data_IF_521435263072
#
_entry.id   IF_521435263072
#
_cell.length_a   1.000
_cell.length_b   1.000
_cell.length_c   1.000
_cell.angle_alpha   90.00
_cell.angle_beta   90.00
_cell.angle_gamma   90.00
#
_symmetry.space_group_name_H-M   'P 1'
#
loop_
_entity.id
_entity.type
_entity.pdbx_description
1 polymer ?
#
# COMPACT_ATOMS: atom_id res chain seq x y z
N UNK A 1 -28.22 -2.28 8.48
CA UNK A 1 -27.44 -3.02 7.60
C UNK A 1 -26.86 -1.70 6.20
N UNK A 2 -27.81 -1.05 6.05
CA UNK A 2 -27.36 0.28 5.04
C UNK A 2 -26.44 1.34 5.47
N UNK A 3 -27.20 1.67 6.91
CA UNK A 3 -26.17 2.67 7.12
C UNK A 3 -24.43 2.48 7.98
N UNK A 4 -24.56 1.05 8.08
CA UNK A 4 -23.31 0.72 8.64
C UNK A 4 -22.54 0.19 7.25
N UNK A 5 -22.83 0.13 6.05
CA UNK A 5 -22.26 0.51 4.49
C UNK A 5 -21.80 1.75 4.18
N UNK A 6 -22.97 2.70 4.96
CA UNK A 6 -22.34 3.85 4.25
C UNK A 6 -21.06 4.73 5.26
N UNK A 7 -21.27 4.16 6.63
CA UNK A 7 -20.53 4.66 7.62
C UNK A 7 -18.74 3.59 7.24
N UNK A 8 -18.97 2.42 6.47
CA UNK A 8 -17.55 1.65 5.92
C UNK A 8 -17.19 2.55 4.94
N UNK A 9 -18.03 2.98 4.06
CA UNK A 9 -17.14 3.65 2.49
C UNK A 9 -16.92 4.66 2.88
N UNK A 10 -17.48 5.78 3.45
CA UNK A 10 -17.08 7.18 3.95
C UNK A 10 -16.35 7.06 4.97
N UNK A 11 -15.13 6.01 5.72
CA UNK A 11 -14.52 6.11 6.37
C UNK A 11 -13.07 5.46 5.45
N UNK A 12 -13.19 4.56 4.58
CA UNK A 12 -12.60 4.54 3.60
C UNK A 12 -12.02 5.65 2.41
N UNK A 13 -13.03 6.71 2.57
CA UNK A 13 -12.89 7.46 1.28
C UNK A 13 -12.59 8.63 2.00
N UNK A 14 -12.90 8.97 3.40
CA UNK A 14 -12.07 9.93 4.87
C UNK A 14 -10.68 9.70 4.78
N UNK A 15 -10.06 8.23 5.20
CA UNK A 15 -8.80 7.67 5.22
C UNK A 15 -8.06 8.14 3.95
N UNK A 16 -8.86 7.77 2.76
CA UNK A 16 -8.19 7.98 1.32
C UNK A 16 -7.67 9.19 1.00
N UNK A 17 -8.75 10.28 1.46
CA UNK A 17 -8.47 12.16 1.22
C UNK A 17 -7.26 12.67 2.56
N UNK A 18 -7.04 11.78 3.26
CA UNK A 18 -6.00 12.61 4.28
C UNK A 18 -4.88 11.69 3.97
N UNK A 19 -4.79 10.51 3.12
CA UNK A 19 -3.59 9.85 2.61
C UNK A 19 -3.11 10.83 1.33
N UNK A 20 -4.11 11.17 0.22
CA UNK A 20 -3.99 11.92 -0.99
C UNK A 20 -3.35 13.09 -0.35
N UNK A 21 -4.10 13.99 0.61
CA UNK A 21 -3.24 14.98 0.89
C UNK A 21 -1.73 14.87 1.84
N UNK A 22 -1.90 13.74 2.29
CA UNK A 22 -0.13 13.67 3.01
C UNK A 22 0.75 13.14 1.65
N UNK A 23 0.40 12.92 0.96
CA UNK A 23 0.91 12.23 -0.08
C UNK A 23 1.24 13.50 -1.01
N UNK A 24 0.55 14.39 -1.28
CA UNK A 24 0.62 15.64 -2.16
C UNK A 24 1.79 16.30 -1.11
N UNK A 25 1.87 16.89 0.18
CA UNK A 25 2.57 17.33 1.07
C UNK A 25 3.86 16.66 1.07
N UNK A 26 3.52 15.58 1.03
CA UNK A 26 5.04 14.66 0.99
C UNK A 26 5.88 15.34 -0.42
N UNK A 27 5.43 14.89 -1.76
CA UNK A 27 5.77 15.22 -2.85
C UNK A 27 6.11 16.32 -3.12
N UNK A 28 5.38 17.65 -2.53
CA UNK A 28 6.09 19.09 -2.77
C UNK A 28 7.06 18.99 -1.84
N UNK A 29 7.05 18.83 -0.70
CA UNK A 29 8.28 19.05 0.31
C UNK A 29 9.30 18.03 0.49
N UNK A 30 9.36 17.29 -0.71
CA UNK A 30 10.26 16.17 -0.54
C UNK A 30 11.65 16.31 -0.43
N UNK A 31 12.10 17.62 -0.69
CA UNK A 31 13.36 18.29 -0.37
C UNK A 31 13.98 18.81 0.64
N UNK A 32 12.85 19.52 1.37
CA UNK A 32 12.66 20.10 2.37
C UNK A 32 13.02 19.05 3.65
N UNK A 33 12.36 17.52 3.54
CA UNK A 33 12.27 16.51 4.31
C UNK A 33 13.59 15.90 4.29
N UNK A 34 14.30 16.13 2.78
CA UNK A 34 15.56 15.03 3.07
C UNK A 34 16.23 16.26 3.60
N UNK A 35 16.43 17.29 3.19
CA UNK A 35 17.48 18.22 4.02
C UNK A 35 17.37 18.39 5.21
N UNK A 36 16.50 17.68 6.09
CA UNK A 36 16.30 18.22 7.47
C UNK A 36 16.58 16.97 8.13
N UNK A 37 16.62 15.59 7.38
CA UNK A 37 17.73 14.47 7.83
C UNK A 37 18.58 14.06 8.05
N UNK A 38 19.48 14.81 6.50
CA UNK A 38 20.81 14.57 5.89
C UNK A 38 21.02 16.04 5.13
N UNK A 39 22.57 16.24 5.32
CA UNK A 39 23.31 17.62 4.79
C UNK A 39 24.00 16.87 3.94
N UNK A 40 24.05 16.01 4.01
CA UNK A 40 25.09 15.30 2.31
C UNK A 40 23.92 15.62 1.03
N UNK A 41 24.61 15.81 -0.34
CA UNK A 41 23.78 16.15 -1.24
C UNK A 41 23.41 14.70 -1.91
N UNK A 42 24.44 14.08 -1.76
CA UNK A 42 23.91 12.53 -2.42
C UNK A 42 22.69 12.08 -1.91
N UNK A 43 23.07 11.91 -0.66
CA UNK A 43 21.80 10.79 -0.02
C UNK A 43 20.61 11.47 0.38
N UNK A 44 20.54 13.45 0.45
CA UNK A 44 19.51 13.86 -0.21
C UNK A 44 18.98 13.91 -1.55
N UNK A 45 19.45 13.51 -2.09
CA UNK A 45 18.34 13.05 -3.66
C UNK A 45 18.21 12.02 -3.87
N UNK A 46 18.90 10.71 -3.54
CA UNK A 46 18.42 9.35 -3.05
C UNK A 46 16.99 9.69 -2.07
N UNK A 47 16.93 9.96 -1.45
CA UNK A 47 15.97 10.31 -0.09
C UNK A 47 14.45 10.62 -0.46
N UNK A 48 15.40 11.93 -1.28
CA UNK A 48 13.78 12.69 -2.14
C UNK A 48 12.95 11.64 -3.20
N UNK A 49 14.04 10.87 -3.99
CA UNK A 49 13.89 9.94 -4.80
C UNK A 49 12.48 8.87 -4.29
N UNK A 50 13.09 7.92 -2.88
CA UNK A 50 12.59 7.11 -2.24
C UNK A 50 11.21 8.16 -1.64
N UNK A 51 10.87 9.04 -1.11
CA UNK A 51 9.77 9.54 -0.77
C UNK A 51 8.56 10.00 -2.17
N UNK A 52 8.47 9.86 -2.77
CA UNK A 52 7.89 9.55 -3.93
C UNK A 52 7.31 7.78 -3.79
N UNK A 53 7.84 6.83 -3.38
CA UNK A 53 7.39 5.74 -3.38
C UNK A 53 6.77 5.27 -2.32
N UNK A 54 7.23 6.26 -1.12
CA UNK A 54 6.26 6.70 0.12
C UNK A 54 4.98 7.28 0.10
N UNK A 55 4.67 8.33 -0.81
CA UNK A 55 4.10 8.64 -1.05
C UNK A 55 2.92 8.31 -2.11
N UNK A 56 3.04 7.34 -2.93
CA UNK A 56 2.28 5.81 -3.12
C UNK A 56 1.94 4.79 -2.17
N UNK A 57 2.94 4.23 -1.85
CA UNK A 57 2.62 3.36 -0.39
C UNK A 57 1.48 4.16 0.43
N UNK A 58 1.60 4.93 0.86
CA UNK A 58 1.09 5.71 1.56
C UNK A 58 -0.48 5.87 1.51
N UNK A 59 -1.01 5.95 0.24
CA UNK A 59 -2.71 5.72 -0.13
C UNK A 59 -2.81 4.33 -0.48
N UNK A 60 -2.60 2.80 -1.04
CA UNK A 60 -2.11 2.01 -1.09
C UNK A 60 -2.43 1.56 0.61
N UNK A 61 -1.64 1.79 1.28
CA UNK A 61 -1.48 1.14 3.27
C UNK A 61 -2.78 2.18 3.88
N UNK A 62 -3.39 3.13 3.35
CA UNK A 62 -3.95 4.09 4.25
C UNK A 62 -5.96 3.46 3.93
N UNK A 63 -6.01 2.77 2.42
CA UNK A 63 -7.13 2.49 1.71
C UNK A 63 -6.84 0.75 2.70
N UNK A 64 -5.85 -0.11 2.50
CA UNK A 64 -6.08 -1.06 3.27
C UNK A 64 -6.10 -1.16 4.51
N UNK A 65 -5.90 0.05 5.19
CA UNK A 65 -5.91 -0.38 6.68
C UNK A 65 -7.65 0.02 7.31
N UNK A 66 -7.99 1.11 6.38
CA UNK A 66 -9.46 1.33 6.45
C UNK A 66 -10.56 0.43 6.04
N UNK A 67 -10.33 -0.55 5.17
CA UNK A 67 -11.09 -1.48 4.67
C UNK A 67 -11.25 -2.77 5.66
N UNK A 68 -9.86 -2.83 6.40
CA UNK A 68 -9.48 -4.18 7.23
C UNK A 68 -10.31 -3.32 8.36
N UNK A 69 -10.33 -2.23 8.95
CA UNK A 69 -10.54 -1.84 10.41
C UNK A 69 -12.22 -1.87 9.84
N UNK A 70 -12.98 -1.34 8.77
CA UNK A 70 -14.09 -1.33 8.43
C UNK A 70 -14.63 -3.29 8.19
N UNK A 71 -13.85 -4.00 7.95
CA UNK A 71 -14.30 -5.80 8.11
C UNK A 71 -14.46 -6.06 9.24
N UNK A 72 -13.25 -5.24 9.91
CA UNK A 72 -13.31 -5.74 11.56
C UNK A 72 -14.16 -5.63 12.21
N UNK A 73 -14.40 -4.32 12.04
CA UNK A 73 -15.96 -3.90 12.77
C UNK A 73 -17.60 -4.46 12.45
N UNK A 74 -17.53 -5.56 11.11
CA UNK A 74 -18.61 -6.47 11.00
C UNK A 74 -18.07 -7.75 11.79
N UNK A 75 -17.00 -7.94 12.75
CA UNK A 75 -16.93 -8.87 13.86
C UNK A 75 -16.04 -10.13 12.68
N UNK A 76 -15.56 -10.09 11.45
CA UNK A 76 -14.97 -10.76 10.54
C UNK A 76 -13.48 -10.86 10.81
N UNK A 77 -12.92 -11.47 11.28
CA UNK A 77 -11.24 -10.70 11.67
C UNK A 77 -10.12 -11.91 11.11
N UNK A 78 -10.64 -12.97 10.47
CA UNK A 78 -9.45 -14.24 9.66
C UNK A 78 -9.71 -13.25 8.36
N UNK A 79 -10.48 -12.95 7.83
CA UNK A 79 -10.26 -13.12 6.26
C UNK A 79 -9.22 -12.06 6.03
N UNK A 80 -9.82 -10.26 6.82
CA UNK A 80 -8.14 -8.98 6.42
C UNK A 80 -7.04 -10.46 6.91
N UNK A 81 -6.59 -10.81 7.63
CA UNK A 81 -5.37 -11.32 8.47
C UNK A 81 -4.50 -11.99 6.82
N UNK A 82 -5.46 -13.32 6.22
CA UNK A 82 -4.88 -13.98 5.30
C UNK A 82 -4.48 -13.15 3.98
N UNK A 83 -5.57 -12.06 3.98
CA UNK A 83 -5.53 -11.53 2.84
C UNK A 83 -4.13 -10.48 2.52
N UNK A 84 -4.15 -10.20 3.67
CA UNK A 84 -2.57 -9.33 4.50
C UNK A 84 -1.54 -10.33 4.15
N UNK A 85 -1.10 -11.29 5.15
CA UNK A 85 -0.70 -12.60 4.57
C UNK A 85 -0.23 -13.12 2.99
N UNK A 86 -1.06 -13.26 2.36
CA UNK A 86 -1.18 -13.87 0.87
C UNK A 86 -0.22 -12.34 0.24
N UNK A 87 -1.07 -11.50 -0.10
CA UNK A 87 -0.50 -10.56 -0.49
C UNK A 87 1.02 -9.73 -0.02
N UNK A 88 1.39 -10.16 1.21
CA UNK A 88 2.99 -9.77 1.84
C UNK A 88 3.93 -10.37 1.14
N UNK A 89 3.06 -11.88 1.49
CA UNK A 89 4.55 -12.68 0.81
C UNK A 89 3.96 -13.60 -0.15
N UNK A 90 3.18 -13.63 -0.47
CA UNK A 90 2.79 -14.14 -2.25
C UNK A 90 3.25 -13.06 -3.02
N UNK A 91 2.59 -11.95 -3.23
CA UNK A 91 3.39 -10.91 -3.76
C UNK A 91 4.48 -10.42 -3.61
N UNK A 92 4.46 -9.21 -2.53
CA UNK A 92 5.21 -8.29 -2.20
C UNK A 92 6.97 -8.71 -2.10
N UNK A 93 6.90 -10.03 -1.66
CA UNK A 93 8.46 -10.30 -1.44
C UNK A 93 8.41 -10.95 -2.62
N UNK A 94 7.71 -12.01 -3.37
CA UNK A 94 8.59 -12.50 -4.44
C UNK A 94 9.14 -11.40 -5.44
N UNK A 95 8.17 -10.21 -5.58
CA UNK A 95 8.13 -9.01 -6.72
C UNK A 95 9.46 -8.83 -6.18
N UNK A 96 9.79 -8.00 -5.04
CA UNK A 96 10.80 -7.34 -4.38
C UNK A 96 12.11 -8.39 -4.50
N UNK A 97 11.99 -9.37 -4.55
CA UNK A 97 12.84 -10.48 -4.74
C UNK A 97 13.69 -10.45 -6.09
N UNK A 98 12.52 -10.84 -7.01
CA UNK A 98 12.96 -10.32 -8.74
C UNK A 98 13.65 -8.85 -9.13
N UNK A 99 12.77 -7.90 -8.74
CA UNK A 99 13.45 -6.67 -9.29
C UNK A 99 14.39 -6.31 -8.43
N UNK A 100 14.46 -6.51 -7.50
CA UNK A 100 15.55 -5.84 -6.56
C UNK A 100 16.88 -6.71 -6.65
N UNK A 101 16.83 -8.24 -6.52
CA UNK A 101 18.05 -9.06 -6.73
C UNK A 101 17.99 -9.45 -8.14
N UNK A 102 17.43 -9.20 -8.91
CA UNK A 102 17.46 -9.63 -10.52
C UNK A 102 18.03 -11.22 -10.58
N UNK A 103 17.65 -12.05 -10.26
CA UNK A 103 18.29 -13.25 -10.17
C UNK A 103 18.54 -14.19 -11.76
N UNK A 104 19.93 -14.39 -12.34
CA UNK A 104 19.55 -14.74 -13.58
C UNK A 104 18.80 -15.97 -13.98
N UNK A 105 18.00 -16.34 -13.10
CA UNK A 105 17.28 -17.44 -13.46
C UNK A 105 15.54 -17.98 -14.24
N UNK A 106 15.07 -16.24 -13.70
CA UNK A 106 13.86 -16.60 -14.37
C UNK A 106 13.92 -15.50 -15.72
N UNK A 107 12.19 -15.76 -16.30
CA UNK A 107 12.80 -15.38 -17.78
C UNK A 107 11.94 -13.82 -18.26
N UNK A 108 11.95 -13.05 -16.63
CA UNK A 108 10.71 -12.13 -16.21
C UNK A 108 12.05 -10.93 -15.33
N UNK A 109 13.52 -11.15 -15.13
CA UNK A 109 14.03 -10.79 -14.45
C UNK A 109 14.72 -9.29 -15.39
N UNK A 110 15.10 -8.39 -14.94
CA UNK A 110 15.44 -7.16 -15.45
C UNK A 110 16.92 -7.62 -15.91
N UNK A 111 17.66 -6.60 -16.55
CA UNK A 111 19.03 -6.97 -16.67
C UNK A 111 19.93 -6.40 -15.73
N UNK A 112 19.49 -5.43 -14.90
CA UNK A 112 20.45 -4.84 -14.29
C UNK A 112 19.64 -5.27 -12.81
N UNK A 113 20.20 -5.05 -11.58
CA UNK A 113 19.30 -5.06 -10.04
C UNK A 113 18.79 -3.66 -9.57
N UNK A 114 17.74 -3.45 -9.38
CA UNK A 114 17.03 -2.02 -8.82
C UNK A 114 17.50 -1.83 -7.62
N UNK A 115 17.98 -3.03 -7.14
CA UNK A 115 18.16 -2.80 -5.62
C UNK A 115 17.16 -2.46 -4.63
N UNK A 116 17.22 -1.33 -3.91
CA UNK A 116 16.38 -0.65 -2.77
C UNK A 116 15.23 -0.38 -3.22
N UNK A 117 14.90 0.28 -4.62
CA UNK A 117 13.99 0.52 -5.36
C UNK A 117 13.57 -0.23 -6.14
N UNK A 118 13.92 -1.59 -6.16
CA UNK A 118 12.91 -2.93 -6.41
C UNK A 118 12.00 -3.28 -5.03
N UNK A 119 12.63 -3.12 -3.93
CA UNK A 119 12.23 -3.57 -3.11
C UNK A 119 10.66 -2.68 -2.90
N UNK A 120 11.04 -1.58 -2.74
CA UNK A 120 10.07 -0.83 -2.88
C UNK A 120 8.75 -0.79 -3.62
N UNK A 121 9.30 -0.90 -4.71
CA UNK A 121 8.09 -1.08 -5.74
C UNK A 121 7.41 -2.64 -5.19
N UNK A 122 8.22 -3.76 -5.18
CA UNK A 122 7.42 -4.69 -4.60
C UNK A 122 6.37 -4.59 -3.64
N UNK A 123 6.57 -3.60 -2.22
CA UNK A 123 5.73 -3.47 -1.22
C UNK A 123 4.68 -2.46 -1.72
N UNK A 124 4.81 -1.38 -2.82
CA UNK A 124 3.68 -0.75 -2.90
C UNK A 124 3.01 -1.64 -4.15
N UNK A 125 3.01 -2.46 -4.87
CA UNK A 125 2.28 -3.41 -5.71
C UNK A 125 1.59 -4.42 -4.54
N UNK A 126 2.67 -5.08 -3.86
CA UNK A 126 1.97 -5.86 -2.16
C UNK A 126 0.74 -4.85 -1.77
N UNK A 127 0.72 -3.56 -0.74
CA UNK A 127 -0.09 -3.11 -0.20
C UNK A 127 -1.52 -2.67 -1.43
N UNK A 128 -1.12 -2.87 -2.60
CA UNK A 128 -2.36 -1.92 -3.95
C UNK A 128 -3.32 -3.51 -3.97
N UNK A 129 -2.35 -4.55 -3.92
CA UNK A 129 -2.78 -5.48 -4.05
C UNK A 129 -4.02 -6.26 -2.82
N UNK A 130 -3.53 -5.88 -1.45
CA UNK A 130 -4.19 -6.17 -0.68
C UNK A 130 -5.35 -4.86 -0.07
N UNK A 131 -4.90 -3.93 -0.50
CA UNK A 131 -6.16 -2.63 -0.84
C UNK A 131 -7.64 -2.89 -1.52
N UNK A 132 -7.14 -3.53 -2.86
CA UNK A 132 -8.18 -4.08 -3.76
C UNK A 132 -8.71 -5.21 -2.79
N UNK A 133 -8.20 -6.06 -2.93
CA UNK A 133 -8.92 -7.62 -2.10
C UNK A 133 -9.40 -7.07 -0.84
N UNK A 134 -9.06 -6.69 0.16
CA UNK A 134 -10.09 -5.87 0.87
C UNK A 134 -11.32 -4.99 0.68
N UNK A 135 -10.88 -4.32 -0.16
CA UNK A 135 -12.14 -3.00 -0.88
C UNK A 135 -13.11 -4.29 -1.34
N UNK A 136 -12.86 -5.25 -2.09
CA UNK A 136 -13.61 -6.50 -2.85
C UNK A 136 -14.29 -7.09 -1.57
N UNK A 137 -13.46 -7.34 -0.75
CA UNK A 137 -13.96 -8.50 0.70
C UNK A 137 -15.15 -7.88 1.03
N UNK A 138 -14.85 -6.23 1.06
CA UNK A 138 -15.35 -5.29 2.24
C UNK A 138 -16.90 -5.12 1.53
N UNK A 139 -16.96 -4.91 0.06
CA UNK A 139 -18.31 -4.65 -0.55
C UNK A 139 -19.14 -5.77 -0.92
N UNK A 140 -17.81 -6.77 -1.17
CA UNK A 140 -18.80 -8.29 -0.72
C UNK A 140 -19.96 -9.05 0.41
N UNK A 141 -19.23 -8.20 1.54
CA UNK A 141 -19.49 -8.65 2.57
C UNK A 141 -20.59 -7.71 2.95
N UNK A 142 -20.60 -6.21 2.59
CA UNK A 142 -21.84 -5.88 3.55
C UNK A 142 -22.78 -5.87 2.26
N UNK A 143 -22.44 -5.97 0.68
CA UNK A 143 -24.13 -6.79 0.58
C UNK A 143 -24.66 -8.18 0.58
N UNK A 144 -23.73 -9.08 1.25
CA UNK A 144 -24.59 -10.00 1.46
C UNK A 144 -25.20 -9.97 2.77
N UNK A 145 -24.72 -9.40 3.82
CA UNK A 145 -25.49 -8.51 5.07
C UNK A 145 -26.55 -7.40 4.52
N UNK A 146 -26.66 -7.32 3.60
CA UNK A 146 -28.54 -6.54 2.94
C UNK A 146 -29.37 -7.46 2.43
N UNK A 147 -28.95 -8.54 2.14
CA UNK A 147 -30.16 -9.63 1.10
C UNK A 147 -30.07 -10.35 2.70
N UNK A 148 -29.87 -10.32 3.71
CA UNK A 148 -29.90 -11.17 5.06
C UNK A 148 -30.87 -10.03 5.88
#
# INVERSE_FOLDING_TARGET
PRQARFAAWVGVAMALAFALLSALLITAFRHQIARAYTSDPAVRELCAGLLLFAALFQLSDATQVAASCAIRGYKVTRAPMLIQLLAFWGCALPLGYVLGLAPAGLPWTPAEPMGAAGFWIGLVVGLTVAAILLSWFLARLSRQRLRT
#
